data_IF_160242072605
#
_entry.id   IF_160242072605
#
_cell.length_a   1.000
_cell.length_b   1.000
_cell.length_c   1.000
_cell.angle_alpha   90.00
_cell.angle_beta   90.00
_cell.angle_gamma   90.00
#
_symmetry.space_group_name_H-M   'P 1'
#
loop_
_entity.id
_entity.type
_entity.pdbx_description
1 polymer ?
#
# COMPACT_ATOMS: atom_id res chain seq x y z
N UNK A 1 22.93 17.47 -5.78
CA UNK A 1 22.93 16.51 -7.61
C UNK A 1 22.55 17.31 -8.51
N UNK A 2 23.65 17.28 -9.47
CA UNK A 2 23.71 17.63 -10.54
C UNK A 2 22.29 17.78 -11.85
N UNK A 3 21.89 18.14 -12.22
CA UNK A 3 20.33 17.79 -12.77
C UNK A 3 20.31 16.91 -13.78
N UNK A 4 19.68 15.77 -13.65
CA UNK A 4 19.28 14.42 -14.53
C UNK A 4 19.43 14.76 -16.00
N UNK A 5 20.18 14.59 -16.61
CA UNK A 5 19.99 14.73 -18.25
C UNK A 5 19.18 13.09 -18.81
N UNK A 6 18.82 12.53 -18.18
CA UNK A 6 17.99 11.04 -18.93
C UNK A 6 16.95 10.68 -17.83
N UNK A 7 15.92 11.22 -17.66
CA UNK A 7 14.89 10.50 -17.05
C UNK A 7 13.96 9.96 -17.95
N UNK A 8 13.77 8.64 -17.09
CA UNK A 8 12.29 7.39 -17.47
C UNK A 8 11.56 7.98 -16.64
N UNK A 9 9.88 7.89 -16.90
CA UNK A 9 9.12 8.17 -16.70
C UNK A 9 8.04 6.65 -16.38
N UNK A 10 7.69 6.29 -15.27
CA UNK A 10 6.89 4.77 -15.14
C UNK A 10 5.74 5.71 -14.29
N UNK A 11 4.68 5.56 -14.73
CA UNK A 11 3.81 6.38 -14.08
C UNK A 11 3.90 8.10 -13.70
N UNK A 12 3.96 7.92 -12.24
CA UNK A 12 4.69 9.39 -11.45
C UNK A 12 5.43 9.36 -11.28
N UNK A 13 6.41 8.11 -11.51
CA UNK A 13 7.76 8.22 -10.29
C UNK A 13 8.69 8.61 -12.07
N UNK A 14 9.81 9.11 -11.60
CA UNK A 14 10.75 9.85 -12.33
C UNK A 14 12.19 8.99 -12.17
N UNK A 15 12.65 7.90 -13.18
CA UNK A 15 13.79 7.69 -12.78
C UNK A 15 14.86 8.04 -13.44
N UNK A 16 16.24 7.88 -12.63
CA UNK A 16 17.30 8.68 -13.36
C UNK A 16 18.83 7.54 -13.36
N UNK A 17 19.22 8.01 -13.80
CA UNK A 17 20.68 6.78 -13.41
C UNK A 17 21.78 7.92 -13.79
N UNK A 18 22.54 8.01 -12.49
CA UNK A 18 23.70 8.96 -12.35
C UNK A 18 25.00 8.07 -12.17
N UNK A 19 25.91 8.09 -12.65
CA UNK A 19 27.30 7.34 -11.88
C UNK A 19 26.69 5.93 -11.77
N UNK A 20 26.50 5.33 -12.67
CA UNK A 20 25.43 4.15 -12.58
C UNK A 20 24.81 3.26 -10.91
N UNK A 21 24.22 4.47 -10.78
CA UNK A 21 23.21 4.54 -9.61
C UNK A 21 22.13 5.13 -10.07
N UNK A 22 20.81 4.23 -9.91
CA UNK A 22 19.51 4.56 -10.23
C UNK A 22 19.29 5.42 -9.18
N UNK A 23 18.01 6.42 -9.59
CA UNK A 23 17.51 7.09 -8.52
C UNK A 23 16.14 7.25 -8.93
N UNK A 24 15.65 7.33 -8.18
CA UNK A 24 13.68 7.44 -8.59
C UNK A 24 13.30 8.95 -7.69
N UNK A 25 12.85 9.32 -8.01
CA UNK A 25 11.99 10.17 -7.13
C UNK A 25 10.13 10.47 -7.27
N UNK A 26 8.75 10.89 -6.53
CA UNK A 26 7.84 11.40 -7.46
C UNK A 26 7.62 12.40 -7.80
N UNK A 27 7.15 12.69 -9.03
CA UNK A 27 6.79 14.05 -9.75
C UNK A 27 6.23 14.70 -9.41
N UNK A 28 7.06 16.27 -9.04
CA UNK A 28 6.21 17.54 -8.39
C UNK A 28 6.73 17.64 -6.84
N UNK A 29 7.51 16.58 -6.46
CA UNK A 29 7.52 16.63 -5.08
C UNK A 29 8.33 15.67 -4.44
N UNK A 30 9.82 15.92 -3.48
CA UNK A 30 10.97 15.29 -2.94
C UNK A 30 12.23 15.21 -4.10
N UNK A 31 13.57 15.10 -3.11
CA UNK A 31 14.62 14.84 -3.97
C UNK A 31 14.81 13.54 -4.33
N UNK A 32 15.58 13.14 -5.20
CA UNK A 32 16.23 12.25 -5.89
C UNK A 32 16.53 10.90 -4.56
N UNK A 33 16.00 9.54 -4.54
CA UNK A 33 16.43 8.13 -3.36
C UNK A 33 17.11 7.33 -4.55
N UNK A 34 18.04 7.16 -4.02
CA UNK A 34 18.55 6.24 -4.83
C UNK A 34 18.41 5.00 -4.90
N UNK A 35 17.64 3.80 -5.52
CA UNK A 35 17.07 2.86 -5.97
C UNK A 35 18.67 1.67 -6.20
N UNK A 36 18.62 1.54 -4.80
CA UNK A 36 19.51 -0.16 -4.83
C UNK A 36 19.29 -1.06 -5.46
N UNK A 37 19.87 -1.33 -6.50
CA UNK A 37 19.80 -2.58 -7.53
C UNK A 37 19.75 -3.69 -7.05
N UNK A 38 18.30 -4.20 -7.00
CA UNK A 38 18.00 -5.17 -5.93
C UNK A 38 18.47 -6.72 -5.58
N UNK A 39 18.02 -7.62 -4.63
CA UNK A 39 19.17 -8.31 -3.35
C UNK A 39 19.59 -9.28 -3.63
N UNK A 40 20.15 -9.99 -3.05
CA UNK A 40 20.95 -9.82 -1.51
C UNK A 40 22.31 -9.70 -1.29
N UNK A 41 22.09 -9.76 0.10
CA UNK A 41 23.41 -9.23 0.76
C UNK A 41 24.22 -8.59 0.95
N UNK A 42 23.76 -7.43 2.38
CA UNK A 42 24.69 -6.87 2.76
C UNK A 42 25.52 -5.99 2.22
N UNK A 43 25.71 -4.70 2.57
CA UNK A 43 26.18 -3.97 3.45
C UNK A 43 26.06 -1.97 3.07
N UNK A 44 25.38 -1.92 4.29
CA UNK A 44 25.12 -0.87 5.16
C UNK A 44 26.25 -0.80 5.80
N UNK A 45 27.21 0.27 5.91
CA UNK A 45 27.92 0.88 6.86
C UNK A 45 28.12 2.55 7.00
N UNK A 46 27.20 3.11 7.98
CA UNK A 46 28.05 2.87 9.55
C UNK A 46 26.98 3.41 10.58
N UNK A 47 26.04 2.97 10.67
CA UNK A 47 25.16 2.91 12.39
C UNK A 47 24.85 1.44 12.42
N UNK A 48 25.76 0.83 13.58
CA UNK A 48 26.10 -0.81 13.62
C UNK A 48 24.73 -1.45 13.04
N UNK A 49 24.80 -2.64 12.14
CA UNK A 49 23.61 -3.22 11.61
C UNK A 49 23.22 -4.08 13.02
N UNK A 50 22.04 -3.09 13.50
CA UNK A 50 21.71 -4.40 14.60
C UNK A 50 21.39 -5.58 13.70
N UNK A 51 21.95 -6.73 13.83
CA UNK A 51 21.42 -8.23 13.28
C UNK A 51 20.51 -8.90 13.99
N UNK A 52 19.58 -7.78 14.36
CA UNK A 52 18.36 -8.06 14.89
C UNK A 52 16.87 -8.67 14.24
N UNK A 53 16.88 -9.87 13.72
CA UNK A 53 15.85 -10.32 12.78
C UNK A 53 14.43 -9.20 13.42
N UNK A 54 13.29 -8.44 12.01
CA UNK A 54 13.10 -7.40 12.07
C UNK A 54 11.94 -7.81 13.61
N UNK A 55 11.27 -6.99 14.43
CA UNK A 55 10.27 -7.21 15.33
C UNK A 55 9.29 -7.20 15.04
N UNK A 56 8.98 -8.27 14.81
CA UNK A 56 7.36 -8.83 14.37
C UNK A 56 6.66 -8.41 15.62
N UNK A 57 6.65 -8.10 16.78
CA UNK A 57 5.98 -7.86 17.71
C UNK A 57 5.51 -6.47 17.92
N UNK A 58 6.31 -4.98 17.17
CA UNK A 58 6.22 -4.43 17.27
C UNK A 58 5.00 -3.75 17.34
N UNK A 59 4.30 -2.55 17.95
CA UNK A 59 3.08 -2.22 18.19
C UNK A 59 2.77 -1.47 16.74
N UNK A 60 3.16 -0.95 15.98
CA UNK A 60 3.31 -0.34 14.44
C UNK A 60 4.05 -0.93 13.51
N UNK A 61 4.27 -2.14 13.39
CA UNK A 61 4.88 -3.42 12.59
C UNK A 61 3.94 -3.38 11.32
N UNK A 62 2.22 -2.67 11.27
CA UNK A 62 2.23 -3.19 9.60
C UNK A 62 1.37 -1.25 9.92
N UNK A 63 1.83 -1.09 8.13
CA UNK A 63 0.47 0.37 8.27
C UNK A 63 -0.45 -0.48 7.46
N UNK A 64 -1.84 0.47 7.27
CA UNK A 64 -2.52 0.64 6.32
C UNK A 64 -2.66 1.72 5.40
N UNK A 65 -2.55 1.61 4.55
CA UNK A 65 -2.76 2.22 3.56
C UNK A 65 -4.07 3.11 2.15
N UNK A 66 -4.45 3.38 2.06
CA UNK A 66 -5.13 4.15 1.08
C UNK A 66 -3.94 4.44 0.11
N UNK A 67 -4.64 3.38 -1.09
CA UNK A 67 -3.90 3.71 -2.61
C UNK A 67 -5.22 3.62 -3.42
N UNK A 68 -4.61 4.85 -4.01
CA UNK A 68 -5.23 5.47 -5.27
C UNK A 68 -4.43 4.96 -6.69
N UNK A 69 -5.67 4.20 -7.67
CA UNK A 69 -4.36 3.82 -8.45
C UNK A 69 -5.11 4.52 -9.77
N UNK A 70 -4.32 4.82 -11.41
CA UNK A 70 -4.74 5.33 -12.44
C UNK A 70 -5.65 4.13 -13.05
N UNK A 71 -6.82 4.39 -13.47
CA UNK A 71 -7.36 3.52 -14.65
C UNK A 71 -7.03 3.57 -15.83
N UNK A 72 -8.17 3.83 -16.80
CA UNK A 72 -7.60 3.96 -18.62
C UNK A 72 -8.02 5.41 -18.36
N UNK A 73 -7.53 6.44 -19.39
CA UNK A 73 -8.03 7.82 -19.94
C UNK A 73 -9.09 7.92 -19.40
N UNK A 74 -9.43 9.14 -18.47
CA UNK A 74 -10.92 9.79 -18.35
C UNK A 74 -11.43 9.41 -17.31
N UNK A 75 -11.52 7.56 -17.03
CA UNK A 75 -11.96 6.90 -15.68
C UNK A 75 -11.26 7.91 -14.39
N UNK A 76 -12.14 7.68 -13.22
CA UNK A 76 -11.77 7.91 -11.75
C UNK A 76 -10.65 7.20 -11.36
N UNK A 77 -10.25 7.38 -10.41
CA UNK A 77 -8.91 6.64 -9.87
C UNK A 77 -9.70 5.27 -9.20
N UNK A 78 -9.11 4.20 -9.01
CA UNK A 78 -9.56 3.02 -8.77
C UNK A 78 -8.82 3.34 -7.20
N UNK A 79 -9.51 2.83 -6.33
CA UNK A 79 -9.15 3.41 -4.80
C UNK A 79 -8.99 1.28 -4.13
N UNK A 80 -8.03 1.19 -3.44
CA UNK A 80 -7.25 -0.29 -2.82
C UNK A 80 -7.46 0.43 -1.50
N UNK A 81 -7.70 -0.63 -0.43
CA UNK A 81 -6.53 -0.49 1.07
C UNK A 81 -5.78 -1.18 1.11
N UNK A 82 -4.51 -1.31 1.53
CA UNK A 82 -3.22 -2.13 1.39
C UNK A 82 -2.70 -1.93 2.85
N UNK A 83 -2.65 -3.12 2.98
CA UNK A 83 -1.42 -3.29 4.35
C UNK A 83 -0.77 -3.79 4.14
N UNK A 84 0.86 -3.44 4.45
CA UNK A 84 2.18 -3.44 4.73
C UNK A 84 2.92 -3.35 5.41
N UNK A 85 3.98 -4.28 6.24
CA UNK A 85 5.39 -3.97 6.77
C UNK A 85 5.17 -2.06 7.02
N UNK A 86 5.38 -1.63 8.03
CA UNK A 86 6.09 -0.38 7.87
C UNK A 86 7.05 0.10 7.43
N UNK A 87 8.30 -0.79 7.99
CA UNK A 87 9.99 -0.79 7.44
C UNK A 87 10.40 -1.39 6.43
N UNK A 88 8.90 -1.84 5.36
CA UNK A 88 9.06 -2.68 4.15
C UNK A 88 9.60 -3.92 4.82
N UNK A 89 9.55 -4.83 3.06
CA UNK A 89 10.20 -5.90 3.62
C UNK A 89 11.12 -6.84 4.75
N UNK A 90 11.32 -7.13 5.35
CA UNK A 90 13.01 -7.43 5.85
C UNK A 90 13.75 -8.35 4.98
N UNK A 91 14.91 -8.60 5.10
CA UNK A 91 16.05 -8.66 4.24
C UNK A 91 16.62 -10.36 3.92
N UNK A 92 16.36 -10.66 5.65
CA UNK A 92 17.10 -11.68 5.60
C UNK A 92 15.62 -12.45 5.94
N UNK A 93 15.61 -14.18 5.83
CA UNK A 93 14.83 -14.83 5.90
C UNK A 93 14.16 -15.24 7.69
N UNK A 94 13.40 -14.82 7.61
CA UNK A 94 12.16 -14.35 8.64
C UNK A 94 12.45 -15.81 9.95
N UNK A 95 12.67 -15.74 11.19
CA UNK A 95 12.06 -17.27 11.95
C UNK A 95 10.91 -17.77 11.08
N UNK A 96 11.13 -19.21 11.34
CA UNK A 96 9.52 -20.04 11.02
C UNK A 96 8.54 -19.73 11.76
N UNK A 97 8.06 -18.66 11.43
CA UNK A 97 6.25 -17.94 11.85
C UNK A 97 5.65 -19.39 10.62
N UNK A 98 4.28 -19.51 11.43
CA UNK A 98 3.43 -20.11 10.62
C UNK A 98 3.17 -19.63 8.77
N UNK A 99 2.75 -20.66 7.83
CA UNK A 99 2.58 -20.60 6.64
C UNK A 99 2.03 -19.29 6.48
N UNK A 100 0.97 -18.22 6.91
CA UNK A 100 0.20 -17.05 6.83
C UNK A 100 0.71 -15.94 7.39
N UNK A 101 1.59 -15.81 9.07
CA UNK A 101 2.34 -15.02 9.06
C UNK A 101 3.41 -14.70 8.71
N UNK A 102 4.29 -15.75 8.14
CA UNK A 102 5.08 -15.39 6.99
C UNK A 102 5.08 -14.47 5.80
N UNK A 103 4.00 -15.03 5.07
CA UNK A 103 3.08 -14.25 3.59
C UNK A 103 3.04 -13.41 3.88
N UNK A 104 2.11 -12.41 5.05
CA UNK A 104 2.08 -10.77 5.14
C UNK A 104 3.26 -10.04 6.02
N UNK A 105 4.25 -10.66 6.06
CA UNK A 105 5.58 -10.16 6.32
C UNK A 105 6.33 -10.03 5.20
N UNK A 106 5.96 -10.18 4.32
CA UNK A 106 6.77 -10.31 3.11
C UNK A 106 6.25 -10.00 1.94
N UNK A 107 4.88 -9.77 2.05
CA UNK A 107 3.97 -9.35 1.39
C UNK A 107 3.15 -7.78 1.72
N UNK A 108 2.31 -7.02 0.70
CA UNK A 108 1.47 -5.99 0.67
C UNK A 108 0.33 -7.00 0.68
N UNK A 109 -0.81 -6.71 1.24
CA UNK A 109 -2.05 -7.30 0.69
C UNK A 109 -2.57 -6.21 0.76
N UNK A 110 -3.45 -6.29 -0.39
CA UNK A 110 -4.51 -5.71 -0.97
C UNK A 110 -6.08 -5.94 -0.60
N UNK A 111 -6.71 -5.11 -0.14
CA UNK A 111 -8.17 -5.16 -0.24
C UNK A 111 -8.53 -4.49 -1.13
N UNK A 112 -9.51 -4.63 -2.53
CA UNK A 112 -10.09 -4.03 -3.31
C UNK A 112 -11.68 -4.88 -3.49
N UNK A 113 -12.42 -4.06 -4.36
CA UNK A 113 -13.60 -4.01 -5.19
C UNK A 113 -13.38 -4.03 -6.75
N UNK A 114 -13.35 -4.86 -7.70
CA UNK A 114 -12.82 -4.19 -9.02
C UNK A 114 -14.21 -5.14 -9.93
N UNK A 115 -14.70 -4.40 -10.77
CA UNK A 115 -15.75 -4.82 -12.02
C UNK A 115 -16.56 -3.15 -12.69
N UNK A 116 -17.42 -4.32 -13.67
CA UNK A 116 -18.50 -2.78 -13.62
C UNK A 116 -19.85 -3.15 -12.81
N UNK A 117 -20.57 -3.64 -13.38
CA UNK A 117 -22.26 -3.69 -12.99
C UNK A 117 -21.96 -4.54 -11.76
N UNK A 118 -20.90 -5.40 -11.51
CA UNK A 118 -20.99 -6.21 -10.56
C UNK A 118 -19.58 -6.29 -9.77
N UNK A 119 -19.58 -5.16 -9.00
CA UNK A 119 -18.35 -5.20 -8.34
C UNK A 119 -17.51 -6.78 -7.25
N UNK A 120 -16.97 -7.33 -7.37
CA UNK A 120 -16.37 -8.35 -6.69
C UNK A 120 -15.15 -7.86 -5.61
N UNK A 121 -15.00 -8.41 -4.96
CA UNK A 121 -14.09 -8.68 -3.76
C UNK A 121 -12.57 -9.07 -4.16
N UNK A 122 -11.78 -8.86 -4.32
CA UNK A 122 -10.92 -9.62 -4.83
C UNK A 122 -9.47 -9.15 -4.46
N UNK A 123 -9.18 -9.58 -3.15
CA UNK A 123 -8.03 -9.40 -2.51
C UNK A 123 -6.91 -9.94 -3.17
N UNK A 124 -5.33 -9.58 -3.02
CA UNK A 124 -4.43 -9.40 -3.82
C UNK A 124 -3.25 -9.58 -2.69
N UNK A 125 -2.37 -10.82 -2.73
CA UNK A 125 -0.98 -10.50 -2.14
C UNK A 125 0.15 -10.47 -2.88
N UNK A 126 0.81 -9.43 -2.86
CA UNK A 126 2.15 -8.94 -3.45
C UNK A 126 3.30 -8.91 -2.42
N UNK A 127 4.57 -9.49 -3.25
CA UNK A 127 5.67 -9.49 -2.94
C UNK A 127 6.34 -8.27 -3.28
N UNK A 128 5.64 -7.21 -3.20
CA UNK A 128 6.10 -5.84 -3.18
C UNK A 128 6.10 -5.06 -2.37
N UNK A 129 6.74 -4.10 -1.71
CA UNK A 129 6.23 -3.30 -0.94
C UNK A 129 5.05 -2.00 -1.50
N UNK A 130 4.34 -0.99 -0.51
CA UNK A 130 3.03 -0.32 -1.36
C UNK A 130 3.72 0.66 -2.13
N UNK A 131 5.64 1.01 -2.49
CA UNK A 131 6.37 2.23 -3.24
C UNK A 131 6.51 1.16 -4.58
N UNK A 132 5.86 0.24 -4.78
CA UNK A 132 6.49 -0.32 -5.82
C UNK A 132 5.02 -1.47 -7.04
N UNK A 133 3.86 -0.87 -6.22
CA UNK A 133 2.86 -1.50 -6.74
C UNK A 133 2.68 -0.67 -7.81
N UNK A 134 2.20 -1.46 -8.82
CA UNK A 134 1.78 -0.94 -10.08
C UNK A 134 0.67 -0.09 -10.62
N UNK A 135 0.68 1.14 -11.24
CA UNK A 135 -0.29 1.79 -11.57
C UNK A 135 -0.59 3.25 -10.65
N UNK A 136 0.35 2.91 -9.44
CA UNK A 136 0.07 3.93 -8.13
C UNK A 136 0.08 5.43 -8.38
N UNK A 137 -1.40 6.31 -8.60
CA UNK A 137 -1.01 7.48 -8.75
C UNK A 137 -0.94 8.41 -7.08
N UNK A 138 -1.50 7.87 -6.01
CA UNK A 138 -0.48 8.34 -4.75
C UNK A 138 -1.48 7.34 -3.94
N UNK A 139 -0.65 7.45 -2.76
CA UNK A 139 -0.10 6.55 -1.44
C UNK A 139 -0.82 7.34 -0.13
N UNK A 140 -1.97 7.08 0.76
CA UNK A 140 -2.03 7.79 2.34
C UNK A 140 -2.16 6.89 3.45
N UNK A 141 -0.94 7.21 4.14
CA UNK A 141 -0.67 6.32 5.66
C UNK A 141 -2.41 6.81 6.13
N UNK A 142 -2.95 5.41 6.68
CA UNK A 142 -4.25 5.88 7.59
C UNK A 142 -4.60 5.95 9.25
N UNK A 143 -3.23 4.51 8.86
CA UNK A 143 -2.84 3.78 10.34
C UNK A 143 -1.63 2.68 10.68
N UNK A 144 -1.00 3.11 11.72
CA UNK A 144 0.04 1.80 12.04
C UNK A 144 -0.70 0.69 13.28
N UNK A 145 -0.31 -0.42 13.00
CA UNK A 145 -0.56 -1.33 14.11
C UNK A 145 0.06 -2.78 13.98
N UNK A 146 -0.54 -3.45 15.72
CA UNK A 146 0.18 -4.87 15.18
C UNK A 146 -0.42 -6.11 14.58
N UNK A 147 -0.63 -6.93 15.02
CA UNK A 147 -1.09 -7.90 14.21
C UNK A 147 -2.52 -8.38 14.51
N UNK A 148 -2.85 -7.91 15.79
CA UNK A 148 -4.06 -7.67 15.87
C UNK A 148 -5.13 -6.88 15.34
N UNK A 149 -4.79 -5.39 14.70
CA UNK A 149 -4.82 -4.96 14.31
C UNK A 149 -4.76 -5.11 12.60
N UNK A 150 -4.08 -6.40 12.55
CA UNK A 150 -4.05 -6.86 11.03
C UNK A 150 -5.00 -7.77 10.64
N UNK A 151 -5.16 -8.72 11.87
CA UNK A 151 -6.43 -9.66 12.08
C UNK A 151 -7.86 -8.87 11.70
N UNK A 152 -7.77 -7.79 12.78
CA UNK A 152 -9.19 -7.20 12.35
C UNK A 152 -9.77 -6.17 10.99
N UNK A 153 -8.93 -5.19 10.31
CA UNK A 153 -8.81 -4.89 9.66
C UNK A 153 -9.07 -5.71 8.17
N UNK A 154 -7.95 -7.27 8.02
CA UNK A 154 -9.05 -7.97 7.42
C UNK A 154 -10.28 -8.70 7.54
N UNK A 155 -10.27 -8.55 8.55
CA UNK A 155 -11.79 -9.34 9.11
C UNK A 155 -12.86 -8.57 8.60
N UNK A 156 -12.75 -7.05 9.17
CA UNK A 156 -13.84 -6.20 8.83
C UNK A 156 -13.77 -6.03 6.96
N UNK A 157 -12.69 -6.00 6.23
CA UNK A 157 -12.76 -5.45 4.97
C UNK A 157 -12.90 -6.57 4.25
N UNK A 158 -12.81 -8.25 4.56
CA UNK A 158 -13.67 -9.67 3.75
C UNK A 158 -15.05 -9.71 4.40
N UNK A 159 -15.90 -9.00 5.20
CA UNK A 159 -17.11 -9.00 5.41
C UNK A 159 -18.00 -7.72 5.07
N UNK A 160 -17.11 -6.68 4.09
CA UNK A 160 -17.76 -5.72 4.03
C UNK A 160 -18.46 -6.21 2.83
N UNK A 161 -19.53 -6.32 1.86
CA UNK A 161 -20.28 -6.59 0.46
C UNK A 161 -19.81 -5.35 0.03
N UNK A 162 -19.49 -5.67 -1.76
CA UNK A 162 -18.74 -5.69 -2.28
C UNK A 162 -20.24 -4.71 -3.23
N UNK A 163 -19.66 -3.33 -4.11
CA UNK A 163 -20.59 -2.44 -4.74
C UNK A 163 -21.80 -3.69 -5.65
N UNK A 164 -23.03 -3.10 -5.30
CA UNK A 164 -23.89 -4.57 -6.13
C UNK A 164 -24.88 -3.31 -6.17
N UNK A 165 -24.94 -3.27 -7.87
CA UNK A 165 -26.44 -2.73 -8.71
C UNK A 165 -26.69 -3.50 -9.84
N UNK A 166 -28.45 -3.95 -9.71
CA UNK A 166 -28.73 -4.69 -10.54
C UNK A 166 -28.97 -4.00 -11.84
N UNK A 167 -28.44 -3.14 -12.25
CA UNK A 167 -28.65 -2.29 -12.98
C UNK A 167 -27.76 -0.83 -13.65
N UNK A 168 -27.56 -0.16 -14.38
CA UNK A 168 -26.17 0.27 -14.21
C UNK A 168 -26.85 1.73 -14.05
N UNK A 169 -28.16 2.32 -13.83
CA UNK A 169 -28.75 3.43 -13.78
C UNK A 169 -29.37 3.25 -12.06
N UNK A 170 -29.15 2.30 -11.25
CA UNK A 170 -29.43 2.27 -10.05
C UNK A 170 -27.77 2.29 -9.10
N UNK A 171 -26.77 2.53 -9.57
CA UNK A 171 -25.45 2.59 -9.40
C UNK A 171 -25.29 3.83 -8.51
N UNK A 172 -25.17 3.74 -7.07
CA UNK A 172 -25.13 4.59 -6.37
C UNK A 172 -23.89 4.33 -5.25
N UNK A 173 -23.10 3.02 -5.15
CA UNK A 173 -21.68 2.94 -4.96
C UNK A 173 -20.68 2.54 -5.85
N UNK A 174 -19.37 2.59 -5.41
CA UNK A 174 -18.27 2.53 -6.22
C UNK A 174 -17.50 1.52 -5.31
N UNK A 175 -15.92 1.71 -5.63
CA UNK A 175 -15.01 1.03 -4.85
C UNK A 175 -14.28 1.99 -4.47
N UNK A 176 -14.36 3.31 -4.42
CA UNK A 176 -14.18 4.56 -3.41
C UNK A 176 -14.73 4.27 -2.13
N UNK A 177 -15.85 4.47 -2.46
CA UNK A 177 -17.42 4.34 -1.47
C UNK A 177 -16.98 3.01 -0.50
N UNK A 178 -17.27 2.21 -1.59
CA UNK A 178 -16.87 1.34 -0.36
C UNK A 178 -15.79 1.10 0.61
N UNK A 179 -14.16 1.48 -0.02
CA UNK A 179 -13.58 2.01 0.67
C UNK A 179 -13.29 2.69 1.80
N UNK A 180 -14.19 3.82 2.25
CA UNK A 180 -14.60 5.28 2.46
C UNK A 180 -15.63 4.03 4.03
N UNK A 181 -16.51 3.11 3.17
CA UNK A 181 -17.55 1.84 4.44
C UNK A 181 -16.01 1.03 5.19
N UNK A 182 -15.56 0.72 4.82
CA UNK A 182 -14.31 -0.14 5.80
C UNK A 182 -13.87 0.46 6.26
N UNK A 183 -12.85 1.57 6.20
CA UNK A 183 -12.20 2.46 6.73
C UNK A 183 -13.38 2.98 8.37
N UNK A 184 -14.45 3.28 7.56
CA UNK A 184 -15.24 4.02 9.02
C UNK A 184 -15.81 2.53 9.98
N UNK A 185 -15.48 1.69 9.27
CA UNK A 185 -16.16 0.44 10.51
C UNK A 185 -14.32 -0.04 11.61
N UNK A 186 -13.05 0.58 10.55
CA UNK A 186 -12.13 0.35 11.26
C UNK A 186 -12.04 1.77 12.28
N UNK A 187 -13.07 3.19 12.50
CA UNK A 187 -12.75 3.94 13.07
C UNK A 187 -13.80 3.30 14.35
N UNK A 188 -14.94 2.51 14.23
CA UNK A 188 -16.00 2.32 14.58
C UNK A 188 -15.31 1.47 16.07
N UNK A 189 -13.87 0.31 15.39
CA UNK A 189 -13.40 -0.61 16.40
C UNK A 189 -12.28 0.40 16.94
N UNK A 190 -11.94 1.19 16.83
CA UNK A 190 -11.05 2.11 17.31
C UNK A 190 -9.70 1.95 16.78
N UNK A 191 -9.30 1.31 15.47
CA UNK A 191 -8.28 1.08 14.98
C UNK A 191 -7.70 2.29 13.88
N UNK A 192 -8.73 3.13 13.33
CA UNK A 192 -8.47 4.41 12.60
C UNK A 192 -9.01 5.83 13.22
N UNK A 193 -8.04 6.49 13.16
CA UNK A 193 -9.25 8.01 13.67
C UNK A 193 -9.71 8.43 12.77
N UNK A 194 -10.78 9.11 13.21
CA UNK A 194 -12.20 9.64 12.47
C UNK A 194 -11.76 10.69 11.53
N UNK A 195 -10.82 11.63 12.09
CA UNK A 195 -10.34 12.58 10.85
C UNK A 195 -9.72 11.68 9.49
N UNK A 196 -9.67 10.63 9.31
CA UNK A 196 -9.17 9.96 8.04
C UNK A 196 -10.28 9.69 7.09
N UNK A 197 -11.54 9.95 8.00
CA UNK A 197 -12.84 9.68 6.91
C UNK A 197 -13.00 10.73 6.56
N UNK A 198 -13.11 12.02 7.06
CA UNK A 198 -13.06 13.19 6.62
C UNK A 198 -12.37 13.78 5.20
N UNK A 199 -10.87 13.14 5.70
CA UNK A 199 -10.13 13.33 4.51
C UNK A 199 -10.14 12.34 3.45
N UNK A 200 -11.00 10.99 3.14
CA UNK A 200 -10.95 10.19 2.52
C UNK A 200 -12.65 10.90 1.23
N UNK A 201 -13.37 11.67 2.38
CA UNK A 201 -14.41 12.08 1.44
C UNK A 201 -14.41 13.78 0.84
N UNK A 202 -13.36 13.91 1.48
CA UNK A 202 -12.94 14.92 0.39
C UNK A 202 -12.19 14.55 -0.84
N UNK A 203 -11.81 13.36 -0.92
CA UNK A 203 -11.05 12.43 -2.25
C UNK A 203 -12.34 12.44 -3.21
N UNK A 204 -13.49 11.82 -2.64
CA UNK A 204 -14.50 11.29 -3.62
C UNK A 204 -15.52 12.19 -4.35
#
# INVERSE_FOLDING_TARGET
MPAPTNIKLVGFTEFTTLNDKTYKRRRGTQPWLPIEDSPPGSQATSSEPSSTAPDITRKDFFTLYLLRQNQYPDEPLHWSLVISPTDGFPVSRGPRVSSFENHVVYCSYVFQVRGDENMNYEPESLSKPVELLDCVHSTYALVRFDWDGLKKAQGIAEKEEPPRARTWGERTENCQHWSVRVVRKLVDEGLVEEAKIGMMREMV
#
